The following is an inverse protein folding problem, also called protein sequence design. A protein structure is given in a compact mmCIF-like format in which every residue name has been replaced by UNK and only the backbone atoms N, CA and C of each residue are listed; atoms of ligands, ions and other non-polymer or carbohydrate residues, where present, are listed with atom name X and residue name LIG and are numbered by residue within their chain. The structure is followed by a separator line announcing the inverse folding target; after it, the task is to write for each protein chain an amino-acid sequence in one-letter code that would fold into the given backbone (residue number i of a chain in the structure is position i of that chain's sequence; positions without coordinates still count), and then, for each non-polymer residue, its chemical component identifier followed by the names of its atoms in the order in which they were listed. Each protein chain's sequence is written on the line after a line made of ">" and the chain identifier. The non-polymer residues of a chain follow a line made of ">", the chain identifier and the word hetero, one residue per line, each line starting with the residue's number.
data_IF_450291141022
#
_entry.id   IF_450291141022
#
_cell.length_a   1.000
_cell.length_b   1.000
_cell.length_c   1.000
_cell.angle_alpha   90.00
_cell.angle_beta   90.00
_cell.angle_gamma   90.00
#
_symmetry.space_group_name_H-M   'P 1'
#
loop_
_entity.id
_entity.type
_entity.pdbx_description
1 polymer ?
#
# COMPACT_ATOMS: atom_id res chain seq x y z
N UNK A 1 -7.23 -4.75 11.02
CA UNK A 1 -6.80 -5.45 12.55
C UNK A 1 -8.10 -5.41 13.59
N UNK A 2 -8.99 -5.94 13.21
CA UNK A 2 -10.59 -6.39 13.73
C UNK A 2 -10.08 -7.63 15.38
N UNK A 3 -9.27 -8.00 15.41
CA UNK A 3 -9.11 -8.90 16.09
C UNK A 3 -7.89 -8.69 17.42
N UNK A 4 -7.44 -7.74 17.59
CA UNK A 4 -6.10 -7.30 18.77
C UNK A 4 -7.37 -6.68 20.13
N UNK A 5 -7.35 -7.17 21.30
CA UNK A 5 -7.91 -6.52 22.49
C UNK A 5 -6.76 -5.34 23.13
N UNK A 6 -7.65 -4.41 23.49
CA UNK A 6 -6.46 -3.59 23.68
C UNK A 6 -6.00 -3.84 25.74
N UNK A 7 -5.56 -3.18 26.12
CA UNK A 7 -5.39 -3.23 27.57
C UNK A 7 -6.83 -3.07 28.34
N UNK A 8 -7.75 -2.80 27.93
CA UNK A 8 -8.99 -2.24 28.52
C UNK A 8 -9.68 -3.08 28.50
N UNK A 9 -9.75 -4.44 27.31
CA UNK A 9 -10.17 -5.50 27.26
C UNK A 9 -11.52 -4.85 25.60
N UNK A 10 -11.30 -3.67 25.72
CA UNK A 10 -11.65 -3.51 24.14
C UNK A 10 -11.26 -3.79 22.72
N UNK A 11 -12.10 -3.61 21.82
CA UNK A 11 -11.49 -4.10 20.63
C UNK A 11 -11.19 -1.67 20.07
N UNK A 12 -10.32 -2.09 19.13
CA UNK A 12 -9.63 -0.72 18.69
C UNK A 12 -11.18 -0.05 17.37
N UNK A 13 -11.81 -0.86 16.98
CA UNK A 13 -13.27 -0.36 16.63
C UNK A 13 -14.14 0.05 17.68
N UNK A 14 -14.29 -0.60 18.94
CA UNK A 14 -14.94 0.05 20.21
C UNK A 14 -14.77 1.53 20.71
N UNK A 15 -13.49 1.09 20.70
CA UNK A 15 -12.31 2.69 21.03
C UNK A 15 -12.87 3.58 20.14
N UNK A 16 -12.47 3.64 19.04
CA UNK A 16 -12.82 4.52 17.59
C UNK A 16 -13.78 5.21 18.09
N UNK A 17 -15.36 4.07 17.95
CA UNK A 17 -16.53 4.62 18.06
C UNK A 17 -16.88 5.18 19.45
N UNK A 18 -16.31 4.93 20.00
CA UNK A 18 -16.58 6.14 21.50
C UNK A 18 -16.31 7.44 21.57
N UNK A 19 -15.14 7.53 20.58
CA UNK A 19 -13.94 8.32 21.22
C UNK A 19 -14.49 9.51 19.80
N UNK A 20 -14.91 8.88 18.66
CA UNK A 20 -15.49 9.68 17.69
C UNK A 20 -17.15 9.56 16.82
N UNK A 21 -17.89 10.70 17.07
CA UNK A 21 -18.96 10.44 16.59
C UNK A 21 -18.68 10.32 15.39
N UNK A 22 -19.17 9.03 14.52
CA UNK A 22 -19.26 8.29 12.92
C UNK A 22 -20.59 9.00 13.10
N UNK A 23 -20.87 9.06 11.59
CA UNK A 23 -22.21 9.03 11.05
C UNK A 23 -21.98 7.58 10.44
N UNK A 24 -23.02 6.67 10.81
CA UNK A 24 -23.06 5.32 10.51
C UNK A 24 -24.06 4.91 9.57
N UNK A 25 -24.90 5.97 9.16
CA UNK A 25 -25.34 6.10 7.72
C UNK A 25 -24.15 5.70 6.39
N UNK A 26 -23.29 6.37 6.53
CA UNK A 26 -22.32 6.61 5.86
C UNK A 26 -20.95 5.98 6.01
N UNK A 27 -20.58 5.35 6.96
CA UNK A 27 -19.19 4.75 7.56
C UNK A 27 -19.64 2.78 8.23
N UNK A 28 -19.26 2.17 7.17
CA UNK A 28 -19.92 0.66 7.15
C UNK A 28 -18.73 0.11 7.69
N UNK A 29 -18.90 -0.62 8.46
CA UNK A 29 -17.80 -2.00 8.56
C UNK A 29 -18.33 -3.19 8.09
N UNK A 30 -17.27 -3.83 7.56
CA UNK A 30 -17.80 -4.57 6.22
C UNK A 30 -17.06 -5.98 7.03
N UNK A 31 -16.56 -5.52 7.59
CA UNK A 31 -15.96 -7.26 8.41
C UNK A 31 -15.07 -7.57 7.38
N UNK A 32 -15.03 -9.05 7.62
CA UNK A 32 -13.86 -10.08 6.06
C UNK A 32 -14.72 -10.08 5.68
N UNK A 33 -14.36 -9.83 3.95
CA UNK A 33 -15.09 -10.39 3.27
C UNK A 33 -14.53 -11.74 2.01
N UNK A 34 -15.26 -12.39 1.52
CA UNK A 34 -14.80 -13.29 0.46
C UNK A 34 -14.32 -12.87 -0.82
N UNK A 35 -13.11 -13.21 -1.11
CA UNK A 35 -11.96 -12.37 -2.09
C UNK A 35 -12.29 -11.45 -3.07
N UNK A 36 -13.90 -12.37 -3.59
CA UNK A 36 -14.15 -11.92 -5.19
C UNK A 36 -15.70 -10.87 -4.64
N UNK A 37 -15.94 -10.80 -3.18
CA UNK A 37 -16.18 -9.52 -2.66
C UNK A 37 -15.42 -8.59 -2.44
N UNK A 38 -14.50 -8.83 -2.10
CA UNK A 38 -13.49 -7.40 -1.71
C UNK A 38 -13.13 -7.04 -2.76
N UNK A 39 -12.93 -7.64 -3.99
CA UNK A 39 -12.18 -7.21 -5.41
C UNK A 39 -13.24 -6.07 -5.92
N UNK A 40 -14.08 -6.63 -5.30
CA UNK A 40 -15.86 -5.58 -6.19
C UNK A 40 -15.80 -4.51 -5.30
N UNK A 41 -15.17 -4.50 -4.35
CA UNK A 41 -15.44 -3.45 -3.25
C UNK A 41 -14.14 -2.27 -3.52
N UNK A 42 -12.76 -2.84 -3.98
CA UNK A 42 -12.23 -1.82 -4.27
C UNK A 42 -12.19 -1.41 -5.69
N UNK A 43 -12.80 -2.09 -6.50
CA UNK A 43 -13.34 -1.57 -8.03
C UNK A 43 -14.08 -0.44 -7.66
N UNK A 44 -15.31 -0.78 -7.00
CA UNK A 44 -16.26 0.22 -7.00
C UNK A 44 -15.66 1.69 -6.12
N UNK A 45 -14.51 1.59 -5.40
CA UNK A 45 -13.92 2.59 -4.68
C UNK A 45 -13.24 3.86 -5.23
N UNK A 46 -13.79 5.09 -5.06
CA UNK A 46 -12.85 5.98 -5.72
C UNK A 46 -11.22 6.57 -5.45
N UNK A 47 -11.27 5.79 -4.14
CA UNK A 47 -10.26 5.89 -3.54
C UNK A 47 -9.72 4.72 -2.37
N UNK A 48 -8.64 4.36 -2.34
CA UNK A 48 -7.90 3.24 -1.52
C UNK A 48 -6.97 4.09 -0.41
N UNK A 49 -7.46 4.25 0.57
CA UNK A 49 -6.46 4.74 1.82
C UNK A 49 -5.48 3.22 2.41
N UNK A 50 -4.20 3.71 1.96
CA UNK A 50 -3.39 2.70 2.56
C UNK A 50 -2.09 3.14 3.52
N UNK A 51 -2.77 3.16 4.49
CA UNK A 51 -1.85 3.44 5.84
C UNK A 51 -0.84 2.50 6.43
N UNK A 52 0.26 2.23 5.87
CA UNK A 52 1.19 1.35 6.40
C UNK A 52 2.53 2.30 7.39
N UNK A 53 2.93 1.79 8.29
CA UNK A 53 3.86 2.13 8.85
C UNK A 53 5.41 0.89 8.34
N UNK A 54 6.82 1.56 8.19
CA UNK A 54 7.56 1.33 8.04
C UNK A 54 7.39 -0.31 7.80
N UNK A 55 7.47 -1.31 6.57
CA UNK A 55 7.37 -3.02 7.26
C UNK A 55 7.20 -3.53 5.57
N UNK A 56 6.85 -4.58 5.51
CA UNK A 56 6.49 -5.33 4.13
C UNK A 56 5.10 -4.81 3.86
N UNK A 57 5.54 -4.52 2.63
CA UNK A 57 3.94 -3.93 1.64
C UNK A 57 2.90 -5.25 1.66
N UNK A 58 1.65 -4.89 1.78
CA UNK A 58 0.62 -5.55 1.83
C UNK A 58 0.40 -6.21 0.29
N UNK A 59 -0.27 -6.72 -0.21
CA UNK A 59 -0.78 -7.57 -1.23
C UNK A 59 -1.95 -6.56 -1.75
N UNK A 60 -2.58 -6.26 -0.56
CA UNK A 60 -4.03 -5.09 -0.20
C UNK A 60 -3.69 -3.81 -1.56
N UNK A 61 -2.36 -3.62 -1.23
CA UNK A 61 -2.07 -2.21 -2.22
C UNK A 61 -1.74 -2.65 -3.31
N UNK A 62 -0.84 -3.40 -4.03
CA UNK A 62 -0.85 -4.31 -5.57
C UNK A 62 -2.17 -4.49 -6.02
N UNK A 63 -3.18 -5.28 -5.22
CA UNK A 63 -4.45 -5.99 -5.81
C UNK A 63 -5.33 -4.25 -6.19
N UNK A 64 -4.77 -3.64 -4.90
CA UNK A 64 -5.63 -2.09 -5.64
C UNK A 64 -5.39 -1.37 -6.87
N UNK A 65 -3.80 -1.50 -6.80
CA UNK A 65 -3.13 -0.83 -8.18
C UNK A 65 -4.02 -1.64 -9.26
N UNK A 66 -3.67 -3.16 -9.04
CA UNK A 66 -3.83 -4.03 -10.37
C UNK A 66 -5.46 -3.79 -10.50
N UNK A 67 -6.72 -3.44 -9.79
CA UNK A 67 -8.25 -3.16 -10.11
C UNK A 67 -8.16 -1.72 -10.71
N UNK A 68 -7.05 -0.81 -11.17
CA UNK A 68 -7.41 0.56 -11.36
C UNK A 68 -7.92 1.34 -10.12
N UNK A 69 -8.01 0.66 -8.92
CA UNK A 69 -8.68 1.63 -7.48
C UNK A 69 -7.17 2.83 -7.25
N UNK A 70 -7.26 3.93 -7.46
CA UNK A 70 -6.43 5.29 -7.01
C UNK A 70 -6.03 4.61 -5.36
N UNK A 71 -4.91 4.87 -5.10
CA UNK A 71 -4.24 4.86 -3.80
C UNK A 71 -3.87 6.34 -3.07
N UNK A 72 -4.31 6.54 -1.58
CA UNK A 72 -3.47 7.42 -0.87
C UNK A 72 -3.02 6.33 -0.23
N UNK A 73 -1.87 6.41 -0.16
CA UNK A 73 -0.78 5.67 0.56
C UNK A 73 0.33 6.69 1.78
N UNK A 74 0.47 5.75 3.08
CA UNK A 74 1.54 7.09 3.81
C UNK A 74 2.81 6.62 2.92
N UNK A 75 3.34 8.16 3.20
CA UNK A 75 4.91 8.65 2.69
C UNK A 75 5.67 7.79 3.59
N UNK A 76 6.28 6.41 3.38
CA UNK A 76 6.89 5.60 3.85
C UNK A 76 8.34 4.44 2.54
N UNK A 77 8.90 4.11 3.39
CA UNK A 77 9.88 3.94 2.06
C UNK A 77 9.69 2.83 1.14
N UNK A 78 8.90 2.12 2.00
CA UNK A 78 8.08 0.51 0.88
C UNK A 78 7.50 0.77 0.14
N UNK A 79 6.48 2.06 0.68
CA UNK A 79 5.06 2.43 -0.13
C UNK A 79 6.13 3.32 -1.53
N UNK A 80 6.95 4.11 -1.31
CA UNK A 80 7.72 4.64 -2.26
C UNK A 80 8.23 3.82 -3.86
N UNK A 81 8.29 2.99 -2.91
CA UNK A 81 9.17 1.66 -4.06
C UNK A 81 8.35 1.55 -5.17
N UNK A 82 6.82 1.27 -5.19
CA UNK A 82 5.67 1.43 -5.65
C UNK A 82 5.15 2.15 -5.89
N UNK A 83 4.58 3.53 -5.56
CA UNK A 83 3.80 4.44 -5.33
C UNK A 83 5.10 5.66 -5.78
N UNK A 84 4.46 6.62 -7.10
CA UNK A 84 5.36 8.06 -7.17
C UNK A 84 4.40 8.75 -7.15
N UNK A 85 4.74 9.73 -6.12
CA UNK A 85 3.06 10.44 -5.79
C UNK A 85 2.88 11.35 -7.38
N UNK A 86 1.84 11.35 -7.39
CA UNK A 86 1.13 12.55 -8.70
C UNK A 86 1.32 12.18 -9.90
N UNK A 87 1.80 10.57 -10.28
CA UNK A 87 1.99 9.76 -11.48
C UNK A 87 1.29 8.47 -11.02
N UNK A 88 1.31 7.55 -10.35
CA UNK A 88 0.86 6.77 -9.88
C UNK A 88 -0.09 6.11 -8.58
N UNK A 89 -0.73 6.92 -8.01
CA UNK A 89 -1.18 7.53 -6.52
C UNK A 89 -0.81 8.44 -5.82
N UNK A 90 -1.44 8.55 -5.19
CA UNK A 90 -0.55 9.48 -4.21
C UNK A 90 -0.20 9.83 -2.40
N UNK A 91 0.91 10.45 -2.32
CA UNK A 91 1.38 9.80 -0.91
C UNK A 91 0.76 11.07 0.21
N UNK A 92 1.16 10.84 0.98
CA UNK A 92 0.37 11.31 2.56
C UNK A 92 1.14 10.81 3.63
N UNK A 93 1.48 12.23 4.65
CA UNK A 93 2.63 11.48 5.64
C UNK A 93 1.33 10.82 6.91
N UNK A 94 1.84 9.55 7.39
CA UNK A 94 1.20 8.67 7.92
C UNK A 94 0.37 9.37 9.11
N UNK A 95 1.91 10.39 9.48
CA UNK A 95 0.93 11.17 10.97
C UNK A 95 0.20 12.32 11.18
N UNK A 96 -0.43 12.71 9.64
CA UNK A 96 -1.08 13.26 9.45
C UNK A 96 -2.42 13.35 8.70
N UNK A 97 -3.51 12.97 9.95
CA UNK A 97 -4.57 12.96 8.98
C UNK A 97 -5.10 13.52 8.29
N UNK A 98 -4.72 15.32 8.23
CA UNK A 98 -4.93 16.27 7.40
C UNK A 98 -5.03 16.18 6.15
N UNK A 99 -3.11 15.94 5.95
CA UNK A 99 -2.88 15.51 4.57
C UNK A 99 -3.64 14.18 3.96
N UNK A 100 -4.35 13.29 4.38
CA UNK A 100 -4.63 12.27 4.22
C UNK A 100 -6.23 12.79 4.14
N UNK A 101 -6.84 13.69 4.22
CA UNK A 101 -8.51 14.17 4.06
C UNK A 101 -8.02 14.91 2.73
N UNK A 102 -6.73 15.82 2.54
CA UNK A 102 -6.63 16.65 2.15
C UNK A 102 -6.33 16.12 0.42
N UNK A 103 -5.88 14.41 0.63
CA UNK A 103 -5.45 13.85 -1.12
C UNK A 103 -6.99 13.40 -1.12
N UNK A 104 -7.61 12.98 -0.50
CA UNK A 104 -8.83 12.30 -0.83
C UNK A 104 -9.48 13.46 -1.61
N UNK A 105 -9.72 14.38 -1.21
CA UNK A 105 -10.63 16.01 -1.88
C UNK A 105 -9.92 15.95 -3.10
N UNK A 106 -9.03 16.08 -2.88
CA UNK A 106 -7.86 16.15 -4.51
C UNK A 106 -8.50 15.05 -5.13
N UNK A 107 -8.63 13.76 -5.08
CA UNK A 107 -9.21 12.46 -6.11
C UNK A 107 -10.40 12.85 -6.31
N UNK A 108 -11.29 13.14 -5.16
CA UNK A 108 -13.00 13.48 -5.37
C UNK A 108 -13.18 15.25 -6.47
N UNK A 109 -12.15 15.73 -6.35
CA UNK A 109 -12.19 17.12 -7.08
C UNK A 109 -11.99 16.92 -8.35
N UNK A 110 -10.54 16.39 -8.69
CA UNK A 110 -9.94 16.16 -9.82
C UNK A 110 -10.38 14.88 -10.63
N UNK A 111 -11.68 14.43 -10.94
CA UNK A 111 -11.71 13.16 -11.61
C UNK A 111 -11.01 12.59 -13.01
N UNK A 112 -10.81 13.62 -14.04
CA UNK A 112 -10.27 13.54 -14.97
C UNK A 112 -8.79 13.07 -14.78
N UNK A 113 -7.95 14.08 -14.04
CA UNK A 113 -6.64 13.85 -13.68
C UNK A 113 -6.43 12.86 -13.02
N UNK A 114 -7.36 12.30 -11.88
CA UNK A 114 -7.31 11.09 -11.37
C UNK A 114 -7.57 9.73 -12.30
N UNK A 115 -8.15 9.97 -13.42
CA UNK A 115 -8.36 8.47 -14.33
C UNK A 115 -6.72 8.36 -14.84
N UNK A 116 -6.42 9.69 -15.22
CA UNK A 116 -5.05 8.97 -15.91
C UNK A 116 -3.51 8.57 -15.00
N UNK A 117 -3.96 8.94 -13.36
CA UNK A 117 -2.85 8.31 -12.50
C UNK A 117 -3.81 6.50 -12.00
N UNK A 118 -4.91 6.55 -11.84
CA UNK A 118 -5.71 4.87 -12.01
C UNK A 118 -4.61 4.30 -13.58
N UNK A 119 -5.00 4.69 -14.44
CA UNK A 119 -4.41 4.09 -15.83
C UNK A 119 -2.39 3.49 -15.38
N UNK A 120 -1.80 4.81 -15.08
CA UNK A 120 -0.77 4.29 -14.90
C UNK A 120 -0.19 3.68 -13.51
N UNK A 121 -1.24 3.99 -12.39
CA UNK A 121 -1.00 2.85 -11.30
C UNK A 121 -1.24 1.45 -11.85
N UNK A 122 -1.97 0.79 -12.98
CA UNK A 122 -2.61 -0.46 -13.18
C UNK A 122 -1.43 -0.66 -14.04
N UNK A 123 -0.33 0.17 -15.17
CA UNK A 123 0.22 0.05 -16.28
C UNK A 123 1.46 -0.50 -15.17
N UNK A 124 1.75 0.30 -14.04
CA UNK A 124 2.64 0.29 -13.19
C UNK A 124 3.32 -1.98 -12.61
N UNK A 125 1.28 -1.97 -12.19
CA UNK A 125 1.73 -3.61 -11.62
C UNK A 125 1.53 -4.44 -13.01
N UNK A 126 1.15 -4.24 -14.28
CA UNK A 126 1.47 -5.45 -15.18
C UNK A 126 2.42 -4.87 -15.42
N UNK A 127 3.60 -4.23 -15.30
CA UNK A 127 4.82 -4.49 -15.87
C UNK A 127 5.90 -4.91 -15.05
N UNK A 128 5.80 -4.50 -13.78
CA UNK A 128 6.52 -4.88 -13.11
C UNK A 128 6.11 -6.42 -12.11
N UNK A 129 4.81 -6.05 -11.58
CA UNK A 129 3.97 -7.50 -10.62
C UNK A 129 3.49 -8.43 -11.36
N UNK A 130 3.71 -8.69 -12.27
CA UNK A 130 2.71 -9.61 -13.36
C UNK A 130 3.18 -10.78 -12.80
N UNK A 131 2.13 -12.00 -12.50
CA UNK A 131 2.62 -13.00 -11.71
C UNK A 131 3.73 -14.00 -13.24
N UNK A 132 2.63 -14.05 -14.44
CA UNK A 132 3.33 -14.43 -15.87
C UNK A 132 5.03 -14.13 -15.73
N UNK A 133 5.18 -12.86 -15.60
CA UNK A 133 6.81 -12.73 -15.33
C UNK A 133 7.71 -12.85 -14.57
N UNK A 134 6.44 -12.36 -13.39
CA UNK A 134 7.61 -12.98 -11.85
C UNK A 134 8.09 -14.56 -11.81
N UNK A 135 6.92 -15.14 -12.35
CA UNK A 135 6.85 -16.50 -11.93
C UNK A 135 8.20 -17.02 -13.01
N UNK A 136 8.82 -16.61 -14.29
CA UNK A 136 9.57 -16.91 -14.80
C UNK A 136 10.96 -16.44 -13.90
N UNK A 137 10.77 -15.86 -13.89
CA UNK A 137 12.27 -15.13 -13.35
C UNK A 137 12.45 -15.70 -11.84
N UNK A 138 11.80 -16.16 -10.90
CA UNK A 138 11.82 -17.11 -9.98
C UNK A 138 12.02 -18.42 -10.23
N UNK A 139 11.85 -19.35 -11.04
CA UNK A 139 12.10 -20.12 -11.28
C UNK A 139 13.53 -20.23 -11.75
N UNK A 140 13.71 -19.05 -12.45
CA UNK A 140 15.07 -18.92 -12.81
C UNK A 140 16.43 -18.57 -11.81
N UNK A 141 15.93 -18.14 -11.00
CA UNK A 141 16.93 -17.99 -9.25
C UNK A 141 16.78 -18.96 -8.89
N UNK A 142 15.72 -19.72 -8.78
CA UNK A 142 15.69 -21.02 -7.80
C UNK A 142 16.55 -22.15 -8.75
N UNK A 143 16.78 -22.33 -10.28
CA UNK A 143 17.58 -23.36 -11.10
C UNK A 143 19.37 -22.60 -10.54
N UNK A 144 18.86 -21.25 -10.64
CA UNK A 144 20.26 -20.88 -10.67
C UNK A 144 21.27 -20.83 -9.15
N UNK A 145 20.22 -20.88 -8.43
CA UNK A 145 20.79 -21.28 -6.56
C UNK A 145 20.51 -22.78 -6.85
N UNK A 146 19.91 -23.93 -6.90
CA UNK A 146 20.20 -25.07 -7.25
C UNK A 146 21.21 -25.62 -8.01
N UNK A 147 21.77 -24.78 -9.08
CA UNK A 147 22.94 -25.47 -9.68
C UNK A 147 24.14 -24.81 -9.43
N UNK A 148 24.05 -23.96 -8.06
CA UNK A 148 25.20 -23.01 -7.84
C UNK A 148 26.10 -22.42 -9.09
N UNK A 149 25.45 -21.26 -9.52
CA UNK A 149 25.67 -20.96 -10.69
C UNK A 149 25.78 -19.47 -10.53
N UNK A 150 25.69 -18.96 -8.86
CA UNK A 150 25.30 -17.75 -8.48
C UNK A 150 26.44 -17.39 -8.25
N UNK A 151 27.14 -15.68 -9.72
CA UNK A 151 27.67 -15.42 -9.98
C UNK A 151 27.18 -14.15 -8.53
N UNK A 152 28.13 -13.75 -7.60
CA UNK A 152 27.73 -12.64 -6.80
C UNK A 152 27.97 -11.27 -7.30
N UNK A 153 26.64 -10.86 -8.05
CA UNK A 153 26.38 -9.47 -8.30
C UNK A 153 25.83 -8.72 -7.18
N UNK A 154 26.32 -8.57 -6.06
CA UNK A 154 26.02 -7.48 -5.09
C UNK A 154 26.93 -6.86 -4.83
N UNK A 155 27.26 -5.77 -5.54
CA UNK A 155 27.82 -4.21 -5.64
C UNK A 155 28.17 -4.67 -4.04
N UNK A 156 29.56 -4.56 -3.35
CA UNK A 156 29.55 -3.59 -2.17
C UNK A 156 29.45 -2.53 -2.29
N UNK A 157 28.18 -2.45 -1.76
CA UNK A 157 28.17 -0.99 -1.42
C UNK A 157 28.51 -0.38 0.47
N UNK A 158 29.86 -0.07 0.17
CA UNK A 158 31.04 0.00 1.43
C UNK A 158 29.72 1.43 2.22
N UNK A 159 29.25 0.69 3.37
CA UNK A 159 28.97 1.51 4.22
C UNK A 159 29.37 2.57 4.66
N UNK A 160 29.21 4.01 4.57
CA UNK A 160 29.57 4.98 5.30
C UNK A 160 30.00 4.59 7.08
N UNK A 161 30.70 4.82 7.12
CA UNK A 161 31.17 4.90 8.66
C UNK A 161 30.03 5.64 10.20
N UNK A 162 29.42 5.04 10.48
CA UNK A 162 29.04 5.68 11.49
C UNK A 162 29.70 5.84 12.57
N UNK A 163 30.52 7.33 12.61
CA UNK A 163 31.26 7.77 13.62
C UNK A 163 30.13 7.81 14.92
N UNK A 164 29.83 6.72 15.67
CA UNK A 164 29.09 7.18 17.18
C UNK A 164 29.83 8.71 17.88
N UNK A 165 29.43 10.04 17.56
CA UNK A 165 29.80 10.85 18.70
C UNK A 165 28.53 10.54 19.63
N UNK A 166 29.21 10.74 21.11
CA UNK A 166 28.82 10.68 22.29
C UNK A 166 27.86 11.75 22.58
N UNK A 167 26.65 11.91 22.97
CA UNK A 167 26.20 13.01 23.94
C UNK A 167 24.47 12.29 24.35
#
# INVERSE_FOLDING_TARGET
>A
CYGKSLPNGKTYKQEMLEKIPLDLSRVHFVGSLPYGLYLKVIQASDVHIYLTRPFVLSWSMIESLSTGCLIVGSDTSPVREVIEDGENGLLADFFSPKQVADRVDEVLEHPTRMAEIREKARQTVLERYALSDMLGKHLELINQVANRTLTPTIGRETKPSLTLSKF
#
